data_IF_718840600079
#
_entry.id   IF_718840600079
#
_cell.length_a   1.000
_cell.length_b   1.000
_cell.length_c   1.000
_cell.angle_alpha   90.00
_cell.angle_beta   90.00
_cell.angle_gamma   90.00
#
_symmetry.space_group_name_H-M   'P 1'
#
loop_
_entity.id
_entity.type
_entity.pdbx_description
1 polymer ?
2 non-polymer ?
3 non-polymer ?
4 water ?
#
# COMPACT_ATOMS: atom_id res chain seq x y z
N UNK A 1 17.92 9.80 -5.12
CA UNK A 1 16.97 10.07 -4.03
C UNK A 1 16.44 8.77 -3.42
N UNK A 2 15.51 8.12 -4.14
CA UNK A 2 14.88 6.86 -3.74
C UNK A 2 14.53 6.04 -5.00
N UNK A 3 15.58 5.48 -5.58
CA UNK A 3 15.50 4.90 -6.88
C UNK A 3 15.84 3.43 -6.83
N UNK A 4 16.58 2.91 -5.82
CA UNK A 4 17.00 1.50 -5.77
C UNK A 4 16.24 0.82 -4.60
N UNK A 5 15.85 -0.40 -4.78
CA UNK A 5 15.29 -1.24 -3.71
C UNK A 5 16.33 -2.27 -3.28
N UNK A 6 16.53 -2.32 -1.95
CA UNK A 6 17.42 -3.25 -1.30
C UNK A 6 16.60 -4.14 -0.37
N UNK A 7 17.19 -5.32 -0.04
CA UNK A 7 16.64 -6.15 1.01
C UNK A 7 16.64 -5.38 2.33
N UNK A 8 15.49 -5.30 3.03
CA UNK A 8 15.43 -4.54 4.27
C UNK A 8 16.27 -5.19 5.37
N UNK A 9 16.46 -6.50 5.32
CA UNK A 9 17.21 -7.23 6.34
C UNK A 9 18.73 -7.08 6.18
N UNK A 10 19.28 -6.97 4.97
CA UNK A 10 20.72 -7.10 4.85
C UNK A 10 21.29 -6.10 3.86
N UNK A 11 20.47 -5.48 2.99
CA UNK A 11 21.04 -4.52 2.07
C UNK A 11 21.34 -5.02 0.68
N UNK A 12 21.15 -6.29 0.41
CA UNK A 12 21.34 -6.84 -0.93
C UNK A 12 20.58 -5.99 -1.96
N UNK A 13 21.23 -5.65 -3.07
CA UNK A 13 20.59 -4.99 -4.20
C UNK A 13 19.53 -5.89 -4.83
N UNK A 14 18.29 -5.39 -5.01
CA UNK A 14 17.19 -6.21 -5.49
C UNK A 14 16.56 -5.63 -6.77
N UNK A 15 16.05 -4.41 -6.71
CA UNK A 15 15.41 -3.86 -7.90
C UNK A 15 15.47 -2.35 -7.97
N UNK A 16 14.60 -1.72 -8.81
CA UNK A 16 14.70 -0.29 -9.03
C UNK A 16 13.30 0.20 -9.27
N UNK A 17 13.03 1.47 -8.90
CA UNK A 17 11.69 2.03 -9.07
C UNK A 17 11.33 2.02 -10.58
N UNK A 18 12.35 2.22 -11.40
CA UNK A 18 12.21 2.29 -12.85
C UNK A 18 11.68 0.98 -13.40
N UNK A 19 11.81 -0.14 -12.62
CA UNK A 19 11.47 -1.45 -13.12
C UNK A 19 10.11 -1.93 -12.66
N UNK A 20 9.39 -1.04 -11.99
CA UNK A 20 8.03 -1.35 -11.55
C UNK A 20 7.13 -1.59 -12.76
N UNK A 21 6.18 -2.51 -12.66
CA UNK A 21 5.42 -2.98 -13.81
C UNK A 21 3.94 -2.94 -13.44
N UNK A 22 3.09 -2.11 -14.09
CA UNK A 22 1.66 -2.13 -13.83
C UNK A 22 0.93 -3.29 -14.49
N UNK A 23 0.83 -4.39 -13.76
CA UNK A 23 0.03 -5.55 -14.16
C UNK A 23 -1.45 -5.31 -13.89
N UNK A 24 -2.27 -5.49 -14.92
CA UNK A 24 -3.68 -5.17 -14.85
C UNK A 24 -3.99 -3.78 -14.31
N UNK A 25 -3.18 -2.78 -14.68
CA UNK A 25 -3.51 -1.43 -14.25
C UNK A 25 -2.62 -0.87 -13.16
N UNK A 26 -2.03 -1.70 -12.29
CA UNK A 26 -1.43 -1.15 -11.09
C UNK A 26 -0.16 -1.98 -10.79
N UNK A 27 0.88 -1.33 -10.29
CA UNK A 27 2.05 -2.08 -9.90
C UNK A 27 1.81 -2.78 -8.56
N UNK A 28 0.85 -2.28 -7.77
CA UNK A 28 0.57 -2.80 -6.45
C UNK A 28 -0.65 -3.71 -6.42
N UNK A 29 -0.52 -4.89 -5.81
CA UNK A 29 -1.62 -5.83 -5.68
C UNK A 29 -1.65 -6.38 -4.27
N UNK A 30 -2.81 -6.34 -3.62
CA UNK A 30 -2.86 -6.87 -2.26
C UNK A 30 -3.58 -8.19 -2.32
N UNK A 31 -3.00 -9.22 -1.72
CA UNK A 31 -3.35 -10.60 -1.95
C UNK A 31 -3.23 -11.29 -0.62
N UNK A 32 -3.90 -12.43 -0.49
CA UNK A 32 -3.67 -13.34 0.62
C UNK A 32 -3.48 -14.76 0.13
N UNK A 33 -2.71 -15.51 0.90
CA UNK A 33 -2.41 -16.90 0.63
C UNK A 33 -3.36 -17.82 1.44
N UNK A 34 -3.24 -19.14 1.27
CA UNK A 34 -4.08 -20.10 2.00
C UNK A 34 -3.89 -20.07 3.51
N UNK A 35 -2.76 -19.51 4.00
CA UNK A 35 -2.53 -19.36 5.41
C UNK A 35 -3.07 -18.04 5.93
N UNK A 36 -3.77 -17.32 5.10
CA UNK A 36 -4.41 -16.06 5.40
C UNK A 36 -3.47 -14.89 5.57
N UNK A 37 -2.19 -15.06 5.23
CA UNK A 37 -1.27 -13.94 5.28
C UNK A 37 -1.59 -12.98 4.14
N UNK A 38 -1.70 -11.68 4.46
CA UNK A 38 -1.90 -10.63 3.48
C UNK A 38 -0.54 -10.00 3.11
N UNK A 39 -0.37 -9.82 1.81
CA UNK A 39 0.84 -9.23 1.27
C UNK A 39 0.49 -8.07 0.41
N UNK A 40 1.29 -6.99 0.54
CA UNK A 40 1.23 -5.91 -0.45
C UNK A 40 2.39 -6.17 -1.44
N UNK A 41 2.02 -6.63 -2.61
CA UNK A 41 2.99 -7.05 -3.62
C UNK A 41 3.16 -5.91 -4.63
N UNK A 42 4.41 -5.61 -4.96
CA UNK A 42 4.73 -4.75 -6.07
C UNK A 42 5.27 -5.59 -7.18
N UNK A 43 4.77 -5.35 -8.39
CA UNK A 43 5.23 -6.09 -9.56
C UNK A 43 6.41 -5.36 -10.16
N UNK A 44 7.44 -6.14 -10.54
CA UNK A 44 8.63 -5.65 -11.18
C UNK A 44 8.92 -6.47 -12.42
N UNK A 45 9.36 -5.79 -13.51
CA UNK A 45 9.71 -6.54 -14.69
C UNK A 45 11.00 -7.31 -14.46
N UNK A 46 11.87 -6.78 -13.61
CA UNK A 46 13.20 -7.28 -13.42
C UNK A 46 13.59 -7.13 -11.96
N UNK A 47 14.47 -8.01 -11.53
CA UNK A 47 15.04 -8.03 -10.20
C UNK A 47 16.35 -8.76 -10.26
N UNK A 48 17.15 -8.59 -9.23
CA UNK A 48 18.45 -9.27 -9.13
C UNK A 48 18.67 -9.59 -7.65
N UNK A 49 19.69 -10.34 -7.35
CA UNK A 49 20.12 -10.62 -6.00
C UNK A 49 19.25 -11.63 -5.24
N UNK A 50 18.31 -12.28 -5.93
CA UNK A 50 17.40 -13.25 -5.35
C UNK A 50 17.95 -14.64 -5.59
N UNK A 51 17.39 -15.57 -4.86
CA UNK A 51 17.54 -16.98 -5.15
C UNK A 51 16.15 -17.61 -5.28
N UNK A 52 15.83 -18.13 -6.46
CA UNK A 52 14.54 -18.74 -6.76
C UNK A 52 14.60 -20.21 -6.41
N UNK A 53 13.72 -20.66 -5.55
CA UNK A 53 13.83 -21.97 -4.98
C UNK A 53 12.64 -22.84 -5.41
N UNK A 54 12.95 -24.11 -5.70
CA UNK A 54 11.91 -25.06 -6.05
C UNK A 54 11.68 -25.02 -7.54
N UNK A 55 10.61 -25.68 -8.01
CA UNK A 55 10.21 -25.59 -9.40
C UNK A 55 8.86 -24.87 -9.40
N UNK A 56 8.47 -24.26 -10.52
CA UNK A 56 7.25 -23.46 -10.54
C UNK A 56 6.03 -24.28 -10.18
N UNK A 57 5.04 -23.60 -9.63
CA UNK A 57 3.75 -24.20 -9.30
C UNK A 57 2.67 -23.24 -9.75
N UNK A 58 1.54 -23.72 -10.27
CA UNK A 58 0.39 -22.90 -10.62
C UNK A 58 -0.66 -22.83 -9.48
N UNK A 59 -0.50 -23.62 -8.44
CA UNK A 59 -1.46 -23.65 -7.35
C UNK A 59 -1.64 -22.28 -6.69
N UNK A 60 -2.87 -21.78 -6.58
CA UNK A 60 -3.17 -20.56 -5.81
C UNK A 60 -2.54 -19.32 -6.44
N UNK A 61 -2.08 -19.41 -7.69
CA UNK A 61 -1.47 -18.26 -8.29
C UNK A 61 -2.41 -17.07 -8.32
N UNK A 62 -1.89 -15.95 -7.83
CA UNK A 62 -2.62 -14.71 -7.83
C UNK A 62 -2.75 -14.12 -9.21
N UNK A 63 -1.91 -14.57 -10.14
CA UNK A 63 -1.84 -13.91 -11.42
C UNK A 63 -2.17 -14.95 -12.49
N UNK A 64 -3.22 -14.67 -13.25
CA UNK A 64 -3.82 -15.62 -14.15
C UNK A 64 -2.79 -16.05 -15.19
N UNK A 65 -2.63 -17.36 -15.37
CA UNK A 65 -1.75 -17.89 -16.40
C UNK A 65 -0.24 -17.98 -16.03
N UNK A 66 0.12 -17.65 -14.77
CA UNK A 66 1.51 -17.69 -14.32
C UNK A 66 1.64 -18.70 -13.24
N UNK A 67 2.80 -19.35 -13.30
CA UNK A 67 3.28 -20.25 -12.29
C UNK A 67 4.35 -19.52 -11.44
N UNK A 68 4.44 -19.83 -10.16
CA UNK A 68 5.33 -19.08 -9.27
C UNK A 68 6.41 -20.00 -8.72
N UNK A 69 7.56 -19.36 -8.44
CA UNK A 69 8.55 -19.91 -7.54
C UNK A 69 8.85 -18.89 -6.46
N UNK A 70 9.14 -19.39 -5.29
CA UNK A 70 9.55 -18.60 -4.15
C UNK A 70 10.88 -17.89 -4.43
N UNK A 71 10.91 -16.60 -4.14
CA UNK A 71 12.14 -15.82 -4.29
C UNK A 71 12.66 -15.38 -2.93
N UNK A 72 13.80 -15.90 -2.53
CA UNK A 72 14.50 -15.44 -1.34
C UNK A 72 15.55 -14.42 -1.70
N UNK A 73 15.92 -13.60 -0.68
CA UNK A 73 17.06 -12.77 -0.84
C UNK A 73 18.20 -13.77 -1.04
N UNK A 74 19.03 -13.55 -2.03
CA UNK A 74 20.16 -14.46 -2.29
C UNK A 74 21.23 -14.36 -1.22
N UNK A 75 21.26 -13.26 -0.43
CA UNK A 75 22.32 -13.03 0.52
C UNK A 75 21.85 -13.59 1.87
N UNK A 76 20.69 -13.18 2.33
CA UNK A 76 20.31 -13.45 3.70
C UNK A 76 19.29 -14.56 3.82
N UNK A 77 18.59 -14.92 2.74
CA UNK A 77 17.60 -15.96 2.76
C UNK A 77 16.18 -15.50 3.13
N UNK A 78 15.95 -14.23 3.40
CA UNK A 78 14.64 -13.69 3.73
C UNK A 78 13.70 -13.91 2.54
N UNK A 79 12.43 -14.26 2.83
CA UNK A 79 11.45 -14.38 1.76
C UNK A 79 11.04 -13.04 1.24
N UNK A 80 11.40 -12.69 0.01
CA UNK A 80 11.08 -11.42 -0.56
C UNK A 80 9.93 -11.38 -1.56
N UNK A 81 9.48 -12.54 -1.99
CA UNK A 81 8.35 -12.62 -2.92
C UNK A 81 8.40 -13.85 -3.78
N UNK A 82 8.05 -13.65 -5.03
CA UNK A 82 7.88 -14.77 -5.98
C UNK A 82 8.29 -14.34 -7.35
N UNK A 83 8.87 -15.29 -8.10
CA UNK A 83 9.06 -15.09 -9.51
C UNK A 83 7.91 -15.78 -10.26
N UNK A 84 7.38 -15.10 -11.25
CA UNK A 84 6.26 -15.63 -12.00
C UNK A 84 6.73 -15.92 -13.46
N UNK A 85 6.37 -17.10 -13.94
CA UNK A 85 6.73 -17.53 -15.29
C UNK A 85 5.58 -18.31 -15.94
N UNK A 86 5.77 -18.68 -17.22
CA UNK A 86 4.86 -19.55 -17.90
C UNK A 86 3.65 -18.87 -18.50
N UNK A 87 3.59 -17.54 -18.48
CA UNK A 87 2.41 -16.79 -18.83
C UNK A 87 2.65 -16.03 -20.11
N UNK A 88 1.94 -14.92 -20.32
CA UNK A 88 2.05 -14.20 -21.57
C UNK A 88 1.97 -12.71 -21.35
N UNK A 89 2.85 -12.00 -22.03
CA UNK A 89 2.80 -10.54 -22.09
C UNK A 89 2.73 -9.95 -20.69
N UNK A 90 3.78 -10.06 -19.83
CA UNK A 90 5.05 -10.71 -20.16
C UNK A 90 5.01 -12.18 -19.84
N UNK A 91 6.03 -12.92 -20.32
CA UNK A 91 6.19 -14.30 -19.94
C UNK A 91 6.51 -14.42 -18.45
N UNK A 92 7.34 -13.51 -17.97
CA UNK A 92 7.85 -13.60 -16.60
C UNK A 92 7.90 -12.21 -15.94
N UNK A 93 7.86 -12.21 -14.58
CA UNK A 93 8.01 -10.98 -13.80
C UNK A 93 8.21 -11.40 -12.34
N UNK A 94 8.44 -10.37 -11.48
CA UNK A 94 8.63 -10.62 -10.08
C UNK A 94 7.50 -9.94 -9.30
N UNK A 95 7.01 -10.64 -8.28
CA UNK A 95 6.12 -9.97 -7.34
C UNK A 95 6.81 -9.92 -5.99
N UNK A 96 7.21 -8.71 -5.59
CA UNK A 96 7.99 -8.58 -4.36
C UNK A 96 7.17 -7.93 -3.28
N UNK A 97 7.36 -8.41 -2.07
CA UNK A 97 6.63 -7.87 -0.90
C UNK A 97 7.23 -6.52 -0.46
N UNK A 98 6.49 -5.43 -0.69
CA UNK A 98 6.94 -4.07 -0.59
C UNK A 98 7.62 -3.83 0.78
N UNK A 99 7.03 -4.29 1.87
CA UNK A 99 7.56 -3.96 3.18
C UNK A 99 8.75 -4.82 3.56
N UNK A 100 9.24 -5.67 2.67
CA UNK A 100 10.47 -6.42 2.91
C UNK A 100 11.66 -5.76 2.19
N UNK A 101 11.36 -4.72 1.45
CA UNK A 101 12.36 -3.93 0.74
C UNK A 101 12.60 -2.57 1.39
N UNK A 102 13.77 -1.96 1.15
CA UNK A 102 14.12 -0.61 1.53
C UNK A 102 14.49 0.25 0.35
N UNK A 103 13.87 1.43 0.20
CA UNK A 103 14.12 2.25 -0.98
C UNK A 103 15.13 3.34 -0.69
N UNK A 104 15.98 3.62 -1.67
CA UNK A 104 17.03 4.55 -1.40
C UNK A 104 17.88 4.91 -2.62
N UNK A 105 18.88 5.79 -2.37
CA UNK A 105 19.72 6.33 -3.45
C UNK A 105 20.57 5.33 -4.22
N UNK A 106 20.84 5.70 -5.48
CA UNK A 106 21.42 4.83 -6.49
C UNK A 106 22.93 4.66 -6.24
N UNK B 2 -8.35 9.70 16.97
CA UNK B 2 -8.32 9.66 18.45
C UNK B 2 -6.97 9.20 19.04
N UNK B 3 -5.95 8.95 18.22
CA UNK B 3 -4.66 8.53 18.78
C UNK B 3 -3.58 9.58 18.41
N UNK B 4 -2.64 9.75 19.37
CA UNK B 4 -1.54 10.68 19.18
C UNK B 4 -0.25 9.90 19.28
N UNK B 5 0.75 10.39 18.56
CA UNK B 5 2.09 9.87 18.64
C UNK B 5 2.97 10.81 19.44
N UNK B 6 3.66 10.23 20.43
CA UNK B 6 4.49 10.95 21.39
C UNK B 6 5.94 10.49 21.18
N UNK B 7 6.89 11.37 21.57
CA UNK B 7 8.28 11.00 21.58
C UNK B 7 8.42 9.78 22.52
N UNK B 8 9.07 8.70 22.06
CA UNK B 8 9.16 7.53 22.91
C UNK B 8 10.09 7.81 24.09
N UNK B 9 11.06 8.73 23.94
CA UNK B 9 12.04 9.00 24.99
C UNK B 9 11.53 9.90 26.09
N UNK B 10 10.65 10.87 25.80
CA UNK B 10 10.29 11.81 26.87
C UNK B 10 8.79 12.03 26.94
N UNK B 11 8.03 11.58 25.95
CA UNK B 11 6.59 11.66 26.05
C UNK B 11 5.96 12.88 25.40
N UNK B 12 6.75 13.78 24.85
CA UNK B 12 6.13 14.97 24.28
C UNK B 12 5.22 14.59 23.13
N UNK B 13 4.08 15.21 23.00
CA UNK B 13 3.18 15.03 21.88
C UNK B 13 3.88 15.58 20.63
N UNK B 14 3.82 14.76 19.59
CA UNK B 14 4.48 15.12 18.33
C UNK B 14 3.48 15.19 17.20
N UNK B 15 2.66 14.19 17.01
CA UNK B 15 1.73 14.19 15.87
C UNK B 15 0.50 13.36 16.16
N UNK B 16 -0.41 13.25 15.18
CA UNK B 16 -1.72 12.65 15.39
C UNK B 16 -1.93 11.64 14.27
N UNK B 17 -2.66 10.53 14.57
CA UNK B 17 -3.06 9.59 13.54
C UNK B 17 -3.88 10.24 12.41
N UNK B 18 -4.67 11.24 12.74
CA UNK B 18 -5.52 11.95 11.74
C UNK B 18 -4.64 12.65 10.71
N UNK B 19 -3.36 12.83 11.03
CA UNK B 19 -2.45 13.56 10.14
C UNK B 19 -1.59 12.64 9.31
N UNK B 20 -1.86 11.33 9.37
CA UNK B 20 -1.10 10.39 8.53
C UNK B 20 -1.33 10.73 7.08
N UNK B 21 -0.28 10.72 6.28
CA UNK B 21 -0.36 11.19 4.89
C UNK B 21 0.17 10.10 3.98
N UNK B 22 -0.60 9.59 3.00
CA UNK B 22 -0.11 8.53 2.12
C UNK B 22 0.63 9.08 0.91
N UNK B 23 1.89 9.42 1.13
CA UNK B 23 2.85 9.87 0.12
C UNK B 23 3.22 8.75 -0.83
N UNK B 24 3.09 9.03 -2.13
CA UNK B 24 3.14 7.99 -3.13
C UNK B 24 2.21 6.80 -2.87
N UNK B 25 1.05 6.94 -2.20
CA UNK B 25 0.22 5.77 -2.03
C UNK B 25 0.35 5.11 -0.66
N UNK B 26 1.37 5.43 0.14
CA UNK B 26 1.44 4.72 1.42
C UNK B 26 1.95 5.69 2.48
N UNK B 27 1.43 5.60 3.66
CA UNK B 27 2.00 6.41 4.70
C UNK B 27 3.32 5.85 5.20
N UNK B 28 3.57 4.55 4.99
CA UNK B 28 4.79 3.91 5.49
C UNK B 28 5.79 3.73 4.36
N UNK B 29 7.02 4.24 4.55
CA UNK B 29 8.11 3.98 3.61
C UNK B 29 9.27 3.41 4.38
N UNK B 30 9.80 2.24 3.95
CA UNK B 30 11.09 1.78 4.40
C UNK B 30 12.19 2.30 3.45
N UNK B 31 13.18 2.92 4.05
CA UNK B 31 14.14 3.72 3.30
C UNK B 31 15.55 3.43 3.84
N UNK B 32 16.57 3.68 2.99
CA UNK B 32 17.96 3.68 3.46
C UNK B 32 18.70 4.96 2.97
N UNK B 33 19.59 5.45 3.83
CA UNK B 33 20.34 6.66 3.56
C UNK B 33 21.70 6.27 2.93
N UNK B 34 22.50 7.28 2.51
CA UNK B 34 23.77 7.03 1.85
C UNK B 34 24.79 6.27 2.70
N UNK B 35 24.63 6.31 3.99
CA UNK B 35 25.48 5.58 4.89
C UNK B 35 24.96 4.14 5.11
N UNK B 36 23.86 3.77 4.41
CA UNK B 36 23.26 2.45 4.47
C UNK B 36 22.48 2.19 5.73
N UNK B 37 22.10 3.22 6.47
CA UNK B 37 21.22 3.03 7.61
C UNK B 37 19.78 2.94 7.10
N UNK B 38 19.01 1.95 7.61
CA UNK B 38 17.65 1.67 7.21
C UNK B 38 16.70 2.19 8.26
N UNK B 39 15.67 2.93 7.79
CA UNK B 39 14.63 3.47 8.67
C UNK B 39 13.22 3.17 8.13
N UNK B 40 12.29 3.02 9.05
CA UNK B 40 10.88 2.80 8.70
C UNK B 40 10.20 4.12 9.06
N UNK B 41 9.78 4.85 8.03
CA UNK B 41 9.29 6.20 8.14
C UNK B 41 7.78 6.14 7.93
N UNK B 42 7.06 6.88 8.82
CA UNK B 42 5.64 7.20 8.58
C UNK B 42 5.48 8.69 8.24
N UNK B 43 4.63 9.01 7.25
CA UNK B 43 4.47 10.39 6.83
C UNK B 43 3.25 11.03 7.47
N UNK B 44 3.49 12.27 7.96
CA UNK B 44 2.44 13.04 8.61
C UNK B 44 2.40 14.42 8.01
N UNK B 45 1.20 14.99 7.86
CA UNK B 45 1.14 16.29 7.26
C UNK B 45 1.72 17.40 8.13
N UNK B 46 1.43 17.35 9.42
CA UNK B 46 1.85 18.32 10.39
C UNK B 46 2.50 17.55 11.57
N UNK B 47 3.14 18.34 12.45
CA UNK B 47 3.65 17.84 13.74
C UNK B 47 3.86 19.06 14.59
N UNK B 48 4.12 18.81 15.87
CA UNK B 48 4.45 19.81 16.81
C UNK B 48 5.50 19.30 17.75
N UNK B 49 6.17 20.22 18.48
CA UNK B 49 7.09 19.76 19.49
C UNK B 49 8.45 19.34 18.97
N UNK B 50 8.68 19.46 17.65
CA UNK B 50 10.02 19.15 17.13
C UNK B 50 10.88 20.42 17.04
N UNK B 51 12.16 20.19 16.76
CA UNK B 51 13.11 21.22 16.41
C UNK B 51 13.86 20.85 15.17
N UNK B 52 13.67 21.61 14.09
CA UNK B 52 14.30 21.33 12.81
C UNK B 52 15.65 22.02 12.76
N UNK B 53 16.69 21.27 12.37
CA UNK B 53 18.03 21.82 12.46
C UNK B 53 18.69 21.79 11.09
N UNK B 54 19.43 22.86 10.79
CA UNK B 54 20.22 22.89 9.57
C UNK B 54 19.42 23.57 8.48
N UNK B 55 20.02 23.83 7.33
CA UNK B 55 19.25 24.45 6.26
C UNK B 55 18.68 23.32 5.41
N UNK B 56 17.60 23.52 4.67
CA UNK B 56 17.05 22.45 3.86
C UNK B 56 18.03 21.95 2.81
N UNK B 57 18.03 20.64 2.55
CA UNK B 57 18.95 20.04 1.57
C UNK B 57 18.11 19.18 0.64
N UNK B 58 18.38 19.21 -0.69
CA UNK B 58 17.70 18.36 -1.64
C UNK B 58 18.44 17.03 -1.88
N UNK B 59 19.71 16.93 -1.49
CA UNK B 59 20.52 15.76 -1.81
C UNK B 59 19.94 14.50 -1.16
N UNK B 60 19.76 13.46 -1.97
CA UNK B 60 19.33 12.13 -1.52
C UNK B 60 17.95 12.14 -0.89
N UNK B 61 17.20 13.21 -1.13
CA UNK B 61 15.83 13.20 -0.61
C UNK B 61 15.12 11.91 -1.01
N UNK B 62 14.42 11.32 -0.05
CA UNK B 62 13.62 10.15 -0.37
C UNK B 62 12.35 10.53 -1.13
N UNK B 63 11.97 11.79 -1.12
CA UNK B 63 10.72 12.22 -1.75
C UNK B 63 10.98 13.29 -2.80
N UNK B 64 10.77 12.91 -4.05
CA UNK B 64 11.22 13.74 -5.18
C UNK B 64 10.50 15.07 -5.13
N UNK B 65 11.25 16.15 -5.28
CA UNK B 65 10.69 17.48 -5.33
C UNK B 65 10.72 18.17 -3.97
N UNK B 66 11.19 17.47 -2.90
CA UNK B 66 11.25 18.04 -1.57
C UNK B 66 12.70 18.12 -1.13
N UNK B 67 12.99 19.19 -0.37
CA UNK B 67 14.16 19.35 0.45
C UNK B 67 13.87 18.89 1.90
N UNK B 68 14.89 18.41 2.59
CA UNK B 68 14.71 17.89 3.95
C UNK B 68 15.55 18.63 4.96
N UNK B 69 15.08 18.62 6.22
CA UNK B 69 15.83 19.05 7.39
C UNK B 69 15.63 18.01 8.46
N UNK B 70 16.64 17.76 9.25
CA UNK B 70 16.56 16.85 10.40
C UNK B 70 15.60 17.40 11.43
N UNK B 71 14.79 16.49 11.97
CA UNK B 71 13.85 16.84 13.02
C UNK B 71 14.25 16.13 14.29
N UNK B 72 14.44 16.91 15.34
CA UNK B 72 14.65 16.35 16.67
C UNK B 72 13.46 16.66 17.57
N UNK B 73 13.30 15.86 18.58
CA UNK B 73 12.35 16.20 19.65
C UNK B 73 12.85 17.50 20.27
N UNK B 74 12.01 18.53 20.32
CA UNK B 74 12.42 19.85 20.83
C UNK B 74 12.61 19.79 22.35
N UNK B 75 12.04 18.79 23.00
CA UNK B 75 12.16 18.66 24.44
C UNK B 75 13.37 17.87 24.84
N UNK B 76 13.61 16.69 24.24
CA UNK B 76 14.68 15.84 24.72
C UNK B 76 15.86 15.69 23.75
N UNK B 77 15.70 16.09 22.48
CA UNK B 77 16.72 16.00 21.48
C UNK B 77 16.80 14.67 20.70
N UNK B 78 15.93 13.70 20.96
CA UNK B 78 15.89 12.44 20.20
C UNK B 78 15.62 12.70 18.71
N UNK B 79 16.36 12.06 17.82
CA UNK B 79 16.19 12.20 16.41
C UNK B 79 14.92 11.47 15.99
N UNK B 80 13.85 12.25 15.61
CA UNK B 80 12.59 11.59 15.35
C UNK B 80 12.32 11.44 13.85
N UNK B 81 12.98 12.16 12.97
CA UNK B 81 12.80 12.02 11.54
C UNK B 81 13.30 13.26 10.80
N UNK B 82 12.48 13.69 9.84
CA UNK B 82 12.88 14.79 8.93
C UNK B 82 11.61 15.57 8.56
N UNK B 83 11.81 16.85 8.26
CA UNK B 83 10.75 17.66 7.64
C UNK B 83 11.08 17.89 6.20
N UNK B 84 10.06 17.89 5.36
CA UNK B 84 10.21 18.02 3.93
C UNK B 84 9.47 19.30 3.52
N UNK B 85 10.12 20.04 2.60
CA UNK B 85 9.50 21.26 2.16
C UNK B 85 9.87 21.54 0.71
N UNK B 86 9.14 22.50 0.16
CA UNK B 86 9.45 22.94 -1.20
C UNK B 86 8.75 22.20 -2.34
N UNK B 87 7.77 21.37 -2.11
CA UNK B 87 7.04 20.67 -3.15
C UNK B 87 5.64 21.25 -3.27
N UNK B 88 4.72 20.47 -3.79
CA UNK B 88 3.32 20.88 -3.95
C UNK B 88 2.44 19.69 -3.65
N UNK B 89 1.32 20.02 -2.98
CA UNK B 89 0.27 19.06 -2.70
C UNK B 89 0.86 17.79 -2.08
N UNK B 90 1.41 17.81 -0.85
CA UNK B 90 1.46 19.02 -0.03
C UNK B 90 2.75 19.78 -0.25
N UNK B 91 2.76 21.03 0.19
CA UNK B 91 3.98 21.81 0.15
C UNK B 91 5.03 21.26 1.12
N UNK B 92 4.58 20.79 2.28
CA UNK B 92 5.47 20.36 3.35
C UNK B 92 4.82 19.18 4.06
N UNK B 93 5.64 18.37 4.75
CA UNK B 93 5.19 17.23 5.52
C UNK B 93 6.39 16.69 6.29
N UNK B 94 6.14 15.73 7.16
CA UNK B 94 7.14 15.13 8.00
C UNK B 94 7.22 13.66 7.68
N UNK B 95 8.45 13.12 7.70
CA UNK B 95 8.71 11.71 7.72
C UNK B 95 9.31 11.28 9.07
N UNK B 96 8.51 10.70 9.94
CA UNK B 96 8.95 10.40 11.29
C UNK B 96 9.25 8.88 11.43
N UNK B 97 10.21 8.59 12.26
CA UNK B 97 10.70 7.23 12.46
C UNK B 97 9.75 6.51 13.42
N UNK B 98 8.93 5.62 12.87
CA UNK B 98 7.86 4.99 13.64
C UNK B 98 8.35 4.39 14.94
N UNK B 99 9.47 3.71 14.91
CA UNK B 99 10.00 3.08 16.11
C UNK B 99 10.45 4.07 17.18
N UNK B 100 10.53 5.39 16.93
CA UNK B 100 10.95 6.35 17.90
C UNK B 100 9.77 7.11 18.50
N UNK B 101 8.59 6.74 18.10
CA UNK B 101 7.34 7.30 18.60
C UNK B 101 6.62 6.23 19.43
N UNK B 102 5.69 6.70 20.23
CA UNK B 102 4.82 5.81 20.97
C UNK B 102 3.40 6.28 20.71
N UNK B 103 2.53 5.39 20.26
CA UNK B 103 1.17 5.78 19.93
C UNK B 103 0.30 5.53 21.15
N UNK B 104 -0.70 6.35 21.31
CA UNK B 104 -1.53 6.28 22.49
C UNK B 104 -2.75 7.15 22.36
N UNK B 105 -3.72 6.97 23.28
CA UNK B 105 -4.88 7.84 23.36
C UNK B 105 -4.47 9.29 23.66
N UNK B 106 -5.17 10.18 22.97
CA UNK B 106 -5.15 11.60 23.30
C UNK B 106 -4.93 11.76 24.81
N UNK C 2 -7.64 -16.65 -6.72
CA UNK C 2 -8.28 -15.35 -6.43
C UNK C 2 -9.80 -15.51 -6.46
N UNK C 3 -10.33 -16.36 -5.57
CA UNK C 3 -11.75 -16.62 -5.57
C UNK C 3 -12.50 -15.92 -4.43
N UNK C 4 -11.81 -15.50 -3.35
CA UNK C 4 -12.45 -14.78 -2.26
C UNK C 4 -11.90 -13.35 -2.20
N UNK C 5 -12.77 -12.38 -1.91
CA UNK C 5 -12.39 -10.99 -1.83
C UNK C 5 -12.58 -10.51 -0.38
N UNK C 6 -11.54 -9.89 0.17
CA UNK C 6 -11.52 -9.43 1.55
C UNK C 6 -11.15 -7.97 1.59
N UNK C 7 -11.39 -7.33 2.74
CA UNK C 7 -10.96 -5.98 2.98
C UNK C 7 -9.44 -5.94 2.99
N UNK C 8 -8.82 -5.04 2.19
CA UNK C 8 -7.35 -5.02 2.13
C UNK C 8 -6.76 -4.54 3.45
N UNK C 9 -7.51 -3.75 4.24
CA UNK C 9 -6.96 -3.17 5.47
C UNK C 9 -6.97 -4.18 6.61
N UNK C 10 -8.01 -5.00 6.73
CA UNK C 10 -8.12 -5.79 7.94
C UNK C 10 -8.41 -7.26 7.64
N UNK C 11 -8.80 -7.61 6.40
CA UNK C 11 -9.00 -9.01 6.06
C UNK C 11 -10.44 -9.54 6.19
N UNK C 12 -11.39 -8.74 6.63
CA UNK C 12 -12.83 -9.12 6.68
C UNK C 12 -13.25 -9.70 5.34
N UNK C 13 -13.92 -10.86 5.35
CA UNK C 13 -14.47 -11.50 4.14
C UNK C 13 -15.60 -10.62 3.63
N UNK C 14 -15.60 -10.35 2.31
CA UNK C 14 -16.65 -9.46 1.78
C UNK C 14 -17.46 -10.18 0.68
N UNK C 15 -16.77 -10.77 -0.31
CA UNK C 15 -17.54 -11.43 -1.36
C UNK C 15 -16.68 -12.52 -2.02
N UNK C 16 -17.16 -13.01 -3.17
CA UNK C 16 -16.54 -14.17 -3.80
C UNK C 16 -16.81 -14.12 -5.29
N UNK C 17 -15.95 -14.78 -6.06
CA UNK C 17 -16.00 -14.78 -7.51
C UNK C 17 -17.32 -15.37 -8.00
N UNK C 18 -17.89 -16.34 -7.27
CA UNK C 18 -19.22 -16.89 -7.62
C UNK C 18 -20.30 -15.81 -7.61
N UNK C 19 -20.09 -14.66 -6.95
CA UNK C 19 -21.15 -13.65 -6.84
C UNK C 19 -20.89 -12.47 -7.79
N UNK C 20 -19.79 -12.52 -8.53
CA UNK C 20 -19.40 -11.43 -9.43
C UNK C 20 -20.46 -11.32 -10.52
N UNK C 21 -20.69 -10.12 -11.04
CA UNK C 21 -21.41 -9.94 -12.31
C UNK C 21 -20.49 -9.66 -13.54
N UNK C 27 -14.53 -8.28 -15.79
CA UNK C 27 -15.64 -7.99 -14.83
C UNK C 27 -15.49 -6.57 -14.27
N UNK C 28 -14.27 -6.05 -14.35
CA UNK C 28 -13.95 -4.67 -13.97
C UNK C 28 -14.75 -3.66 -14.79
N UNK C 29 -15.32 -2.66 -14.12
CA UNK C 29 -15.78 -1.44 -14.79
C UNK C 29 -14.85 -0.33 -14.35
N UNK C 30 -14.28 0.39 -15.33
CA UNK C 30 -13.43 1.54 -15.08
C UNK C 30 -14.32 2.78 -15.12
N UNK C 31 -14.31 3.55 -14.02
CA UNK C 31 -15.24 4.65 -13.85
C UNK C 31 -14.41 5.81 -13.32
N UNK C 32 -14.92 7.03 -13.49
CA UNK C 32 -14.24 8.18 -12.91
C UNK C 32 -15.20 8.87 -11.94
N UNK C 33 -14.72 9.25 -10.74
CA UNK C 33 -15.56 10.05 -9.87
C UNK C 33 -15.68 11.46 -10.47
N UNK C 34 -16.49 12.37 -9.84
CA UNK C 34 -16.70 13.71 -10.38
C UNK C 34 -15.42 14.53 -10.54
N UNK C 35 -14.36 14.14 -9.80
CA UNK C 35 -13.07 14.83 -9.79
C UNK C 35 -12.15 14.24 -10.85
N UNK C 36 -12.67 13.26 -11.62
CA UNK C 36 -11.91 12.60 -12.69
C UNK C 36 -10.88 11.62 -12.16
N UNK C 37 -10.99 11.20 -10.90
CA UNK C 37 -10.15 10.11 -10.42
C UNK C 37 -10.71 8.78 -10.93
N UNK C 38 -9.82 7.86 -11.35
CA UNK C 38 -10.13 6.52 -11.85
C UNK C 38 -10.42 5.55 -10.71
N UNK C 39 -11.53 4.82 -10.78
CA UNK C 39 -11.72 3.62 -9.97
C UNK C 39 -12.01 2.43 -10.89
N UNK C 40 -11.54 1.26 -10.45
CA UNK C 40 -11.94 -0.02 -11.04
C UNK C 40 -12.96 -0.64 -10.08
N UNK C 41 -14.19 -0.73 -10.54
CA UNK C 41 -15.29 -1.25 -9.73
C UNK C 41 -15.61 -2.68 -10.18
N UNK C 42 -15.73 -3.58 -9.19
CA UNK C 42 -16.34 -4.89 -9.41
C UNK C 42 -17.78 -4.90 -8.88
N UNK C 43 -18.71 -5.41 -9.67
CA UNK C 43 -20.10 -5.55 -9.25
C UNK C 43 -20.36 -6.98 -8.77
N UNK C 44 -21.04 -7.08 -7.63
CA UNK C 44 -21.37 -8.35 -7.02
C UNK C 44 -22.87 -8.40 -6.76
N UNK C 45 -23.49 -9.57 -6.92
CA UNK C 45 -24.91 -9.64 -6.60
C UNK C 45 -25.09 -9.70 -5.09
N UNK C 46 -24.09 -10.28 -4.39
CA UNK C 46 -24.22 -10.43 -2.95
C UNK C 46 -22.91 -10.03 -2.32
N UNK C 47 -22.99 -9.68 -1.04
CA UNK C 47 -21.80 -9.39 -0.25
C UNK C 47 -22.15 -9.54 1.22
N UNK C 48 -21.10 -9.62 2.03
CA UNK C 48 -21.29 -9.72 3.47
C UNK C 48 -20.25 -8.88 4.15
N UNK C 49 -20.41 -8.68 5.48
CA UNK C 49 -19.38 -8.08 6.29
C UNK C 49 -19.23 -6.56 6.10
N UNK C 50 -20.15 -5.92 5.37
CA UNK C 50 -20.11 -4.49 5.19
C UNK C 50 -21.05 -3.88 6.25
N UNK C 51 -20.96 -2.56 6.35
CA UNK C 51 -21.97 -1.75 6.96
C UNK C 51 -22.41 -0.64 5.98
N UNK C 52 -23.68 -0.60 5.66
CA UNK C 52 -24.20 0.35 4.67
C UNK C 52 -24.68 1.58 5.45
N UNK C 53 -24.20 2.78 5.12
CA UNK C 53 -24.40 3.93 6.03
C UNK C 53 -25.10 5.05 5.26
N UNK C 54 -25.91 5.88 5.94
CA UNK C 54 -26.46 7.07 5.30
C UNK C 54 -27.69 6.75 4.47
N UNK C 55 -28.13 7.71 3.65
CA UNK C 55 -29.34 7.54 2.84
C UNK C 55 -28.92 7.41 1.39
N UNK C 56 -29.71 6.70 0.55
CA UNK C 56 -29.34 6.54 -0.85
C UNK C 56 -29.28 7.88 -1.56
N UNK C 57 -28.40 7.96 -2.55
CA UNK C 57 -28.20 9.18 -3.32
C UNK C 57 -28.04 8.80 -4.81
N UNK C 58 -28.60 9.64 -5.71
CA UNK C 58 -28.40 9.48 -7.15
C UNK C 58 -27.22 10.28 -7.73
N UNK C 59 -26.52 11.08 -6.91
CA UNK C 59 -25.43 11.94 -7.37
C UNK C 59 -24.32 11.18 -8.08
N UNK C 60 -24.01 11.59 -9.32
CA UNK C 60 -22.97 11.00 -10.16
C UNK C 60 -23.02 9.44 -10.24
N UNK C 61 -24.20 8.86 -10.10
CA UNK C 61 -24.26 7.40 -10.09
C UNK C 61 -23.72 6.88 -11.41
N UNK C 62 -22.80 5.93 -11.34
CA UNK C 62 -22.22 5.34 -12.52
C UNK C 62 -23.19 4.38 -13.19
N UNK C 63 -24.27 4.02 -12.52
CA UNK C 63 -25.10 2.93 -13.02
C UNK C 63 -26.51 3.45 -13.21
N UNK C 64 -26.95 3.49 -14.46
CA UNK C 64 -28.18 4.21 -14.80
C UNK C 64 -29.32 3.51 -14.09
N UNK C 65 -30.19 4.26 -13.41
CA UNK C 65 -31.35 3.70 -12.75
C UNK C 65 -31.13 3.44 -11.24
N UNK C 66 -29.88 3.50 -10.74
CA UNK C 66 -29.60 3.08 -9.36
C UNK C 66 -29.15 4.25 -8.49
N UNK C 67 -29.65 4.23 -7.25
CA UNK C 67 -29.13 5.07 -6.16
C UNK C 67 -28.10 4.29 -5.31
N UNK C 68 -27.12 5.01 -4.75
CA UNK C 68 -26.06 4.36 -3.98
C UNK C 68 -26.10 4.75 -2.51
N UNK C 69 -25.63 3.80 -1.65
CA UNK C 69 -25.31 4.02 -0.25
C UNK C 69 -23.87 3.59 -0.04
N UNK C 70 -23.18 4.25 0.86
CA UNK C 70 -21.79 4.00 1.12
C UNK C 70 -21.69 2.67 1.85
N UNK C 71 -20.71 1.87 1.40
CA UNK C 71 -20.49 0.57 2.05
C UNK C 71 -19.13 0.61 2.71
N UNK C 72 -19.12 0.49 4.05
CA UNK C 72 -17.87 0.37 4.76
C UNK C 72 -17.62 -1.10 5.16
N UNK C 73 -16.38 -1.41 5.41
CA UNK C 73 -16.04 -2.67 6.04
C UNK C 73 -16.64 -2.64 7.45
N UNK C 74 -17.40 -3.68 7.79
CA UNK C 74 -17.97 -3.69 9.10
C UNK C 74 -16.96 -3.99 10.21
N UNK C 75 -15.75 -4.43 9.84
CA UNK C 75 -14.77 -4.83 10.85
C UNK C 75 -13.90 -3.62 11.23
N UNK C 76 -13.41 -2.88 10.24
CA UNK C 76 -12.48 -1.79 10.49
C UNK C 76 -13.00 -0.43 10.05
N UNK C 77 -14.05 -0.34 9.25
CA UNK C 77 -14.61 0.94 8.88
C UNK C 77 -14.06 1.53 7.57
N UNK C 78 -13.18 0.83 6.88
CA UNK C 78 -12.64 1.33 5.59
C UNK C 78 -13.73 1.36 4.53
N UNK C 79 -13.72 2.41 3.70
CA UNK C 79 -14.69 2.58 2.65
C UNK C 79 -14.37 1.61 1.51
N UNK C 80 -15.23 0.62 1.25
CA UNK C 80 -14.88 -0.37 0.22
C UNK C 80 -15.67 -0.19 -1.10
N UNK C 81 -16.72 0.58 -1.05
CA UNK C 81 -17.54 0.83 -2.24
C UNK C 81 -18.92 1.28 -1.85
N UNK C 82 -19.92 0.78 -2.60
CA UNK C 82 -21.30 1.25 -2.47
C UNK C 82 -22.28 0.12 -2.73
N UNK C 83 -23.44 0.26 -2.13
CA UNK C 83 -24.57 -0.61 -2.40
C UNK C 83 -25.49 0.17 -3.33
N UNK C 84 -25.96 -0.49 -4.38
CA UNK C 84 -26.83 0.16 -5.36
C UNK C 84 -28.20 -0.47 -5.23
N UNK C 85 -29.23 0.40 -5.27
CA UNK C 85 -30.61 -0.05 -5.16
C UNK C 85 -31.50 0.83 -6.05
N UNK C 86 -32.72 0.33 -6.24
CA UNK C 86 -33.76 1.10 -6.88
C UNK C 86 -33.84 0.89 -8.38
N UNK C 87 -33.01 -0.02 -8.95
CA UNK C 87 -33.06 -0.29 -10.38
C UNK C 87 -33.88 -1.54 -10.69
N UNK C 88 -33.63 -2.10 -11.88
CA UNK C 88 -34.31 -3.29 -12.32
C UNK C 88 -33.28 -4.22 -12.98
N UNK C 89 -33.44 -5.50 -12.68
CA UNK C 89 -32.70 -6.55 -13.37
C UNK C 89 -31.20 -6.29 -13.28
N UNK C 90 -30.55 -6.32 -12.09
CA UNK C 90 -31.22 -6.60 -10.81
C UNK C 90 -31.73 -5.34 -10.14
N UNK C 91 -32.58 -5.51 -9.13
CA UNK C 91 -32.99 -4.44 -8.25
C UNK C 91 -31.80 -3.86 -7.47
N UNK C 92 -30.88 -4.72 -7.00
CA UNK C 92 -29.78 -4.29 -6.11
C UNK C 92 -28.47 -5.01 -6.44
N UNK C 93 -27.33 -4.39 -6.11
CA UNK C 93 -26.02 -5.02 -6.21
C UNK C 93 -25.02 -4.15 -5.43
N UNK C 94 -23.80 -4.68 -5.32
CA UNK C 94 -22.71 -4.01 -4.63
C UNK C 94 -21.66 -3.66 -5.68
N UNK C 95 -21.20 -2.41 -5.68
CA UNK C 95 -20.09 -1.99 -6.51
C UNK C 95 -18.89 -1.67 -5.63
N UNK C 96 -17.92 -2.57 -5.61
CA UNK C 96 -16.80 -2.44 -4.69
C UNK C 96 -15.54 -2.04 -5.47
N UNK C 97 -14.69 -1.28 -4.78
CA UNK C 97 -13.48 -0.72 -5.35
C UNK C 97 -12.42 -1.80 -5.34
N UNK C 98 -11.97 -2.23 -6.53
CA UNK C 98 -10.97 -3.29 -6.67
C UNK C 98 -9.77 -3.03 -5.80
N UNK C 99 -9.30 -1.76 -5.77
CA UNK C 99 -8.06 -1.42 -5.10
C UNK C 99 -8.23 -1.45 -3.56
N UNK C 100 -9.44 -1.65 -3.05
CA UNK C 100 -9.63 -1.68 -1.61
C UNK C 100 -9.77 -3.11 -1.11
N UNK C 101 -9.70 -4.08 -2.05
CA UNK C 101 -9.94 -5.47 -1.75
C UNK C 101 -8.64 -6.24 -1.92
N UNK C 102 -8.53 -7.31 -1.16
CA UNK C 102 -7.47 -8.30 -1.35
C UNK C 102 -8.11 -9.58 -1.87
N UNK C 103 -7.43 -10.26 -2.80
CA UNK C 103 -7.97 -11.46 -3.42
C UNK C 103 -7.12 -12.64 -3.00
N UNK C 104 -7.77 -13.77 -2.87
CA UNK C 104 -7.04 -15.01 -2.61
C UNK C 104 -7.95 -16.22 -2.60
N UNK C 105 -7.38 -17.39 -2.28
CA UNK C 105 -8.09 -18.67 -2.40
C UNK C 105 -9.19 -18.93 -1.39
N UNK C 106 -10.07 -19.89 -1.74
CA UNK C 106 -11.25 -20.25 -0.95
C UNK C 106 -10.82 -21.07 0.28
X LIG D 1 18.54 -10.01 2.54
X LIG E 1 0.96 -17.07 -5.27
X LIG E 1 -0.01 -17.88 -3.20
X LIG E 1 1.61 -19.27 -0.52
X LIG E 1 -0.08 -17.35 -4.44
X LIG E 1 0.41 -23.69 2.80
X LIG E 1 2.43 -18.34 -3.65
X LIG E 1 1.35 -18.12 -2.60
X LIG E 1 2.30 -17.24 -4.68
X LIG E 1 -1.04 -18.14 -2.60
X LIG E 1 0.75 -16.47 -6.30
X LIG E 1 1.28 -19.31 -1.80
X LIG E 1 1.31 -20.49 0.25
X LIG E 1 2.06 -18.24 0.02
X LIG E 1 1.46 -20.39 1.62
X LIG E 1 1.17 -21.43 2.45
X LIG E 1 0.68 -22.64 1.94
X LIG E 1 0.52 -22.75 0.54
X LIG E 1 0.84 -21.71 -0.29
X LIG E 1 0.66 -21.83 -1.63
X LIG E 1 -0.88 -17.16 -4.74
X LIG E 1 0.11 -24.45 2.48
X LIG E 1 0.55 -23.60 3.66
X LIG E 1 2.31 -19.21 -4.08
X LIG E 1 3.32 -18.31 -3.24
X LIG E 1 1.58 -17.34 -2.03
X LIG E 1 2.55 -16.38 -4.25
X LIG E 1 2.93 -17.40 -5.40
X LIG E 1 1.03 -20.06 -2.16
X LIG E 1 1.75 -19.58 2.00
X LIG E 1 1.27 -21.33 3.38
X LIG E 1 0.22 -23.58 0.16
X LIG F 1 11.49 13.77 23.40
X LIG G 1 16.20 11.93 3.27
X LIG G 1 18.31 10.67 3.30
X LIG G 1 20.76 10.93 5.87
X LIG G 1 17.13 11.06 2.71
X LIG G 1 26.33 11.03 5.53
X LIG G 1 17.98 12.61 4.93
X LIG G 1 18.64 11.26 4.66
X LIG G 1 16.51 12.42 4.62
X LIG G 1 19.03 9.88 2.73
X LIG G 1 15.15 12.13 2.70
X LIG G 1 20.07 11.37 4.84
X LIG G 1 22.21 11.12 5.63
X LIG G 1 20.29 10.28 6.83
X LIG G 1 22.96 10.50 6.63
X LIG G 1 24.32 10.49 6.59
X LIG G 1 25.00 11.08 5.54
X LIG G 1 24.28 11.71 4.52
X LIG G 1 22.89 11.74 4.57
X LIG G 1 22.25 12.40 3.56
X LIG G 1 16.94 10.75 1.91
X LIG G 1 26.77 11.41 4.87
X LIG G 1 26.76 10.64 6.19
X LIG G 1 18.36 13.30 4.34
X LIG G 1 18.10 12.88 5.86
X LIG G 1 18.31 10.63 5.35
X LIG G 1 16.13 11.80 5.27
X LIG G 1 16.04 13.28 4.74
X LIG G 1 20.51 11.76 4.20
X LIG G 1 22.50 10.05 7.33
X LIG G 1 24.80 10.03 7.26
X LIG G 1 24.72 12.16 3.81
X LIG H 1 -11.66 -3.86 7.01
X LIG I 1 -21.12 6.35 -7.84
X LIG I 1 -19.66 8.34 -7.95
X LIG I 1 -17.37 9.41 -5.50
X LIG I 1 -20.54 7.43 -8.47
X LIG I 1 -15.94 13.70 -2.12
X LIG I 1 -20.29 7.45 -5.71
X LIG I 1 -19.17 8.07 -6.54
X LIG I 1 -20.76 6.16 -6.40
X LIG I 1 -19.32 9.30 -8.60
X LIG I 1 -21.88 5.63 -8.47
X LIG I 1 -18.63 9.28 -5.92
X LIG I 1 -17.05 10.59 -4.67
X LIG I 1 -16.49 8.55 -5.70
X LIG I 1 -18.02 11.52 -4.25
X LIG I 1 -17.64 12.56 -3.42
X LIG I 1 -16.31 12.67 -2.96
X LIG I 1 -15.36 11.72 -3.36
X LIG I 1 -15.72 10.69 -4.20
X LIG I 1 -14.77 9.79 -4.59
X LIG I 1 -20.76 7.54 -9.32
X LIG I 1 -15.11 13.76 -1.84
X LIG I 1 -16.54 14.28 -1.86
X LIG I 1 -21.04 8.07 -5.63
X LIG I 1 -19.97 7.24 -4.81
X LIG I 1 -18.43 7.40 -6.60
X LIG I 1 -20.05 5.49 -6.35
X LIG I 1 -21.55 5.81 -5.94
X LIG I 1 -19.17 9.95 -5.84
X LIG I 1 -18.91 11.45 -4.53
X LIG I 1 -18.29 13.18 -3.14
X LIG I 1 -14.46 11.79 -3.08
#
# INVERSE_FOLDING_TARGET
>A
GASIFRCRQCGQTISRRDWLLPMGGDHEHVVFNPAGMIFRVWCFSLAQGLRLIGAPSGEFSWFKGYDWTIALCGQCGSHLGWHYEGGSQPQTFFGLIKDRLAEGPA
>B
GASIFRCRQCGQTISRRDWLLPMGGDHEHVVFNPAGMIFRVWCFSLAQGLRLIGAPSGEFSWFKGYDWTIALCGQCGSHLGWHYEGGSQPQTFFGLIKDRLAEGPA
>C
GASIFRCRQCGQTISRRDWLLPMGGDHEHVVFNPAGMIFRVWCFSLAQGLRLIGAPSGEFSWFKGYDWTIALCGQCGSHLGWHYEGGSQPQTFFGLIKDRLAEGPA
>D hetero
1 ZN ZN
>E hetero
1 W1B C4 C5 C6 N1 N3 C2 C1 C3 O1 O2 N2 C7 O3 C8 C9 C10 C11 C12 O4 H6 H12 H13 H3 H2 H1 H5 H4 H7 H8 H9 H10
>F hetero
1 ZN ZN
>G hetero
1 W1B C4 C5 C6 N1 N3 C2 C1 C3 O1 O2 N2 C7 O3 C8 C9 C10 C11 C12 O4 H6 H12 H13 H3 H2 H1 H5 H4 H7 H8 H9 H10
>H hetero
1 ZN ZN
>I hetero
1 W1B C4 C5 C6 N1 N3 C2 C1 C3 O1 O2 N2 C7 O3 C8 C9 C10 C11 C12 O4 H6 H12 H13 H3 H2 H1 H5 H4 H7 H8 H9 H10
#
